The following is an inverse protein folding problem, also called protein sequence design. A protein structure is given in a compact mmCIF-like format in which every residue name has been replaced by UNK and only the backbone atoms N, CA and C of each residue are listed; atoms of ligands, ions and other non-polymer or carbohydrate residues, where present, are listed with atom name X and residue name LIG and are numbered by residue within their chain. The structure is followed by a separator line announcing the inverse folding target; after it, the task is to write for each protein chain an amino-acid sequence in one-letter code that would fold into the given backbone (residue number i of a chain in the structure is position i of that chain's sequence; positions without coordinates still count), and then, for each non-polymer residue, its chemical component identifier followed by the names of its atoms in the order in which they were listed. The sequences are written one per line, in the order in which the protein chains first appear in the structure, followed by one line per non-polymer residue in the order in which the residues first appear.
data_IF_207571981889
#
_entry.id   IF_207571981889
#
_cell.length_a   1.000
_cell.length_b   1.000
_cell.length_c   1.000
_cell.angle_alpha   90.00
_cell.angle_beta   90.00
_cell.angle_gamma   90.00
#
_symmetry.space_group_name_H-M   'P 1'
#
loop_
_entity.id
_entity.type
_entity.pdbx_description
1 polymer ?
2 non-polymer ?
3 non-polymer ?
4 water ?
#
# COMPACT_ATOMS: atom_id res chain seq x y z
N UNK A 8 33.69 3.11 -16.38
CA UNK A 8 33.21 2.35 -15.22
C UNK A 8 31.82 2.80 -14.77
N UNK A 9 30.92 1.83 -14.62
CA UNK A 9 29.60 2.06 -14.04
C UNK A 9 29.27 0.90 -13.10
N UNK A 10 28.43 1.13 -12.11
CA UNK A 10 28.28 0.13 -11.04
C UNK A 10 27.46 -1.11 -11.42
N UNK A 11 26.53 -1.00 -12.37
CA UNK A 11 25.63 -2.10 -12.70
C UNK A 11 25.64 -2.36 -14.20
N UNK A 12 25.40 -3.61 -14.63
CA UNK A 12 25.27 -3.88 -16.08
C UNK A 12 24.09 -3.12 -16.66
N UNK A 13 24.16 -2.85 -17.97
CA UNK A 13 23.02 -2.21 -18.64
C UNK A 13 21.73 -2.97 -18.32
N UNK A 14 20.67 -2.23 -18.07
CA UNK A 14 19.31 -2.67 -17.79
C UNK A 14 19.13 -3.07 -16.33
N UNK A 15 20.18 -3.07 -15.51
CA UNK A 15 20.04 -3.35 -14.10
C UNK A 15 19.92 -2.02 -13.33
N UNK A 16 19.22 -2.08 -12.21
CA UNK A 16 18.91 -0.89 -11.41
C UNK A 16 19.77 -0.85 -10.15
N UNK A 17 20.48 0.27 -9.97
CA UNK A 17 21.33 0.45 -8.80
C UNK A 17 20.54 0.92 -7.57
N UNK A 18 20.73 0.24 -6.45
CA UNK A 18 20.09 0.65 -5.20
C UNK A 18 20.99 0.25 -4.05
N UNK A 19 21.51 1.24 -3.33
CA UNK A 19 22.26 1.02 -2.10
C UNK A 19 23.31 -0.08 -2.27
N UNK A 20 24.15 0.07 -3.28
CA UNK A 20 25.29 -0.81 -3.44
C UNK A 20 25.03 -2.15 -4.11
N UNK A 21 23.81 -2.41 -4.56
CA UNK A 21 23.52 -3.64 -5.28
C UNK A 21 22.82 -3.30 -6.58
N UNK A 22 22.74 -4.30 -7.46
CA UNK A 22 22.12 -4.18 -8.76
C UNK A 22 20.93 -5.14 -8.83
N UNK A 23 19.83 -4.67 -9.41
CA UNK A 23 18.59 -5.44 -9.47
C UNK A 23 18.06 -5.51 -10.90
N UNK A 24 17.46 -6.65 -11.24
CA UNK A 24 16.89 -6.86 -12.57
C UNK A 24 15.54 -7.55 -12.44
N UNK A 25 14.49 -6.95 -13.04
CA UNK A 25 13.19 -7.60 -13.09
C UNK A 25 12.99 -8.16 -14.50
N UNK A 26 12.56 -9.41 -14.58
CA UNK A 26 12.40 -10.11 -15.87
C UNK A 26 11.26 -9.52 -16.69
N UNK A 27 11.31 -9.76 -17.99
CA UNK A 27 10.20 -9.45 -18.87
C UNK A 27 9.51 -10.72 -19.38
N UNK A 28 9.83 -11.88 -18.81
CA UNK A 28 9.15 -13.14 -19.10
C UNK A 28 8.84 -13.81 -17.76
N UNK A 29 8.08 -14.91 -17.80
CA UNK A 29 7.66 -15.59 -16.60
C UNK A 29 8.16 -17.04 -16.58
N UNK A 30 8.59 -17.47 -15.40
CA UNK A 30 9.02 -18.83 -15.18
C UNK A 30 8.57 -19.30 -13.80
N UNK A 31 8.61 -20.61 -13.60
CA UNK A 31 8.32 -21.12 -12.26
C UNK A 31 9.51 -20.83 -11.33
N UNK A 32 9.31 -21.11 -10.05
CA UNK A 32 10.21 -20.61 -9.02
C UNK A 32 11.60 -21.22 -9.17
N UNK A 33 11.67 -22.54 -9.36
CA UNK A 33 12.97 -23.19 -9.52
C UNK A 33 13.68 -22.75 -10.78
N UNK A 34 12.94 -22.53 -11.87
CA UNK A 34 13.58 -22.05 -13.09
C UNK A 34 14.02 -20.60 -12.94
N UNK A 35 13.37 -19.82 -12.07
CA UNK A 35 13.80 -18.46 -11.81
C UNK A 35 15.13 -18.45 -11.06
N UNK A 36 15.30 -19.38 -10.10
CA UNK A 36 16.57 -19.52 -9.40
C UNK A 36 17.70 -19.71 -10.40
N UNK A 37 17.49 -20.66 -11.35
CA UNK A 37 18.51 -20.94 -12.36
C UNK A 37 18.76 -19.74 -13.26
N UNK A 38 17.71 -19.01 -13.62
CA UNK A 38 17.88 -17.82 -14.47
C UNK A 38 18.80 -16.81 -13.83
N UNK A 39 18.66 -16.57 -12.51
CA UNK A 39 19.53 -15.60 -11.87
C UNK A 39 20.97 -16.12 -11.81
N UNK A 40 21.15 -17.40 -11.48
CA UNK A 40 22.49 -17.95 -11.43
C UNK A 40 23.20 -17.84 -12.78
N UNK A 41 22.45 -17.95 -13.88
CA UNK A 41 23.09 -17.90 -15.19
C UNK A 41 23.70 -16.52 -15.50
N UNK A 42 23.27 -15.48 -14.78
CA UNK A 42 23.83 -14.15 -15.00
C UNK A 42 24.60 -13.70 -13.77
N UNK A 43 25.13 -14.66 -13.01
CA UNK A 43 25.95 -14.36 -11.86
C UNK A 43 25.21 -13.61 -10.76
N UNK A 44 23.95 -13.95 -10.52
CA UNK A 44 23.12 -13.24 -9.56
C UNK A 44 22.34 -14.26 -8.76
N UNK A 45 21.41 -13.77 -7.94
CA UNK A 45 20.64 -14.60 -7.04
C UNK A 45 19.19 -14.11 -7.01
N UNK A 46 18.24 -15.04 -7.08
CA UNK A 46 16.85 -14.70 -6.86
C UNK A 46 16.70 -13.94 -5.55
N UNK A 47 16.07 -12.75 -5.61
CA UNK A 47 16.38 -11.70 -4.64
C UNK A 47 16.14 -12.16 -3.20
N UNK A 48 17.17 -11.99 -2.37
CA UNK A 48 17.10 -12.17 -0.93
C UNK A 48 17.09 -10.79 -0.30
N UNK A 49 16.06 -10.51 0.50
CA UNK A 49 15.88 -9.16 1.07
C UNK A 49 16.56 -9.08 2.43
N UNK A 50 17.39 -8.06 2.63
CA UNK A 50 18.15 -7.91 3.87
C UNK A 50 17.73 -6.72 4.74
N UNK A 51 16.91 -5.80 4.23
CA UNK A 51 16.52 -4.65 5.02
C UNK A 51 15.12 -4.20 4.67
N UNK A 52 14.51 -3.44 5.59
CA UNK A 52 13.18 -2.89 5.36
C UNK A 52 13.17 -1.93 4.17
N UNK A 53 14.19 -1.06 4.06
CA UNK A 53 14.24 -0.16 2.94
C UNK A 53 14.32 -0.92 1.62
N UNK A 54 15.07 -2.01 1.60
CA UNK A 54 15.16 -2.82 0.40
C UNK A 54 13.80 -3.42 0.04
N UNK A 55 13.08 -3.94 1.04
CA UNK A 55 11.74 -4.46 0.81
C UNK A 55 10.83 -3.40 0.23
N UNK A 56 10.86 -2.18 0.79
CA UNK A 56 9.98 -1.13 0.27
C UNK A 56 10.29 -0.84 -1.19
N UNK A 57 11.59 -0.76 -1.51
CA UNK A 57 12.04 -0.51 -2.89
C UNK A 57 11.51 -1.56 -3.85
N UNK A 58 11.67 -2.84 -3.50
CA UNK A 58 11.21 -3.90 -4.39
C UNK A 58 9.68 -3.95 -4.47
N UNK A 59 9.00 -3.80 -3.34
CA UNK A 59 7.53 -3.87 -3.35
C UNK A 59 6.93 -2.76 -4.20
N UNK A 60 7.50 -1.57 -4.13
CA UNK A 60 6.99 -0.44 -4.91
C UNK A 60 7.01 -0.75 -6.40
N UNK A 61 8.07 -1.42 -6.85
CA UNK A 61 8.21 -1.74 -8.28
C UNK A 61 7.21 -2.83 -8.70
N UNK A 62 7.07 -3.87 -7.89
CA UNK A 62 6.07 -4.90 -8.20
C UNK A 62 4.67 -4.31 -8.19
N UNK A 63 4.37 -3.46 -7.22
CA UNK A 63 3.06 -2.84 -7.13
C UNK A 63 2.74 -1.97 -8.35
N UNK A 64 3.65 -1.04 -8.67
CA UNK A 64 3.40 -0.09 -9.75
C UNK A 64 3.31 -0.78 -11.11
N UNK A 65 4.12 -1.81 -11.31
CA UNK A 65 4.12 -2.51 -12.59
C UNK A 65 2.97 -3.53 -12.68
N UNK A 66 2.30 -3.81 -11.57
CA UNK A 66 1.21 -4.78 -11.52
C UNK A 66 1.70 -6.15 -11.99
N UNK A 67 2.86 -6.55 -11.48
CA UNK A 67 3.46 -7.85 -11.83
C UNK A 67 3.62 -8.71 -10.59
N UNK A 68 3.02 -9.91 -10.63
CA UNK A 68 3.28 -10.90 -9.58
C UNK A 68 4.67 -11.49 -9.78
N UNK A 69 5.52 -11.43 -8.74
CA UNK A 69 6.95 -11.60 -8.93
C UNK A 69 7.56 -12.45 -7.85
N UNK A 70 8.31 -13.48 -8.25
CA UNK A 70 8.97 -14.35 -7.27
C UNK A 70 10.09 -13.62 -6.54
N UNK A 71 10.30 -13.98 -5.27
CA UNK A 71 11.51 -13.69 -4.52
C UNK A 71 12.17 -14.98 -4.05
N UNK A 72 13.38 -14.86 -3.51
CA UNK A 72 14.13 -16.04 -3.13
C UNK A 72 13.81 -16.55 -1.73
N UNK A 73 12.56 -16.96 -1.51
CA UNK A 73 12.09 -17.38 -0.18
C UNK A 73 11.09 -18.51 -0.32
N UNK A 74 11.23 -19.55 0.51
CA UNK A 74 10.34 -20.70 0.44
C UNK A 74 10.23 -21.39 1.79
N UNK A 75 9.17 -22.21 1.94
CA UNK A 75 9.08 -23.17 3.05
C UNK A 75 9.01 -24.60 2.48
N UNK A 76 9.75 -24.83 1.40
CA UNK A 76 9.75 -26.15 0.75
C UNK A 76 10.32 -27.23 1.66
N UNK A 77 11.42 -26.94 2.34
CA UNK A 77 12.07 -27.99 3.14
C UNK A 77 11.25 -28.35 4.39
N UNK A 78 10.66 -27.36 5.05
CA UNK A 78 9.86 -27.62 6.24
C UNK A 78 8.66 -26.67 6.24
N UNK A 79 7.46 -27.22 6.03
CA UNK A 79 6.25 -26.40 5.96
C UNK A 79 6.13 -25.50 7.19
N UNK A 80 5.89 -24.21 6.92
CA UNK A 80 5.77 -23.22 7.99
C UNK A 80 7.06 -22.56 8.41
N UNK A 81 8.22 -23.10 8.02
CA UNK A 81 9.52 -22.49 8.31
C UNK A 81 10.05 -21.86 7.03
N UNK A 82 10.05 -20.54 6.99
CA UNK A 82 10.42 -19.80 5.79
C UNK A 82 11.92 -19.46 5.81
N UNK A 83 12.58 -19.71 4.69
CA UNK A 83 14.03 -19.60 4.58
C UNK A 83 14.40 -18.99 3.24
N UNK A 84 15.32 -18.03 3.26
CA UNK A 84 15.84 -17.45 2.04
C UNK A 84 16.78 -18.43 1.33
N UNK A 85 16.96 -18.22 0.04
CA UNK A 85 17.74 -19.17 -0.75
C UNK A 85 19.22 -19.15 -0.41
N UNK A 86 19.70 -18.14 0.30
CA UNK A 86 21.08 -18.15 0.80
C UNK A 86 21.21 -18.86 2.14
N UNK A 87 20.14 -19.49 2.61
CA UNK A 87 20.15 -20.21 3.87
C UNK A 87 19.70 -19.38 5.06
N UNK A 88 19.61 -18.06 4.93
CA UNK A 88 19.26 -17.24 6.09
C UNK A 88 17.78 -17.45 6.46
N UNK A 89 17.44 -17.42 7.74
CA UNK A 89 16.03 -17.58 8.13
C UNK A 89 15.26 -16.27 7.96
N UNK A 90 13.95 -16.42 7.72
CA UNK A 90 13.07 -15.24 7.68
C UNK A 90 12.93 -14.71 9.11
N UNK A 91 13.28 -13.47 9.31
CA UNK A 91 13.27 -12.89 10.66
C UNK A 91 11.89 -12.36 11.04
N UNK A 92 11.59 -12.30 12.34
CA UNK A 92 10.26 -11.84 12.77
C UNK A 92 9.96 -10.41 12.34
N UNK A 93 10.99 -9.59 12.15
CA UNK A 93 10.86 -8.20 11.70
C UNK A 93 10.31 -8.11 10.28
N UNK A 94 10.18 -9.25 9.59
CA UNK A 94 9.63 -9.27 8.24
C UNK A 94 8.22 -9.83 8.17
N UNK A 95 7.66 -10.35 9.26
CA UNK A 95 6.34 -10.95 9.20
C UNK A 95 5.28 -9.94 8.79
N UNK A 96 5.50 -8.66 9.10
CA UNK A 96 4.56 -7.63 8.72
C UNK A 96 4.26 -7.57 7.22
N UNK A 97 5.16 -8.11 6.37
CA UNK A 97 5.02 -7.88 4.93
C UNK A 97 4.06 -8.87 4.26
N UNK A 98 3.71 -9.97 4.92
CA UNK A 98 2.71 -10.87 4.38
C UNK A 98 1.36 -10.18 4.21
N UNK A 99 0.70 -10.41 3.08
CA UNK A 99 -0.64 -9.88 2.89
C UNK A 99 -1.58 -10.47 3.95
N UNK A 100 -2.69 -9.79 4.18
CA UNK A 100 -3.68 -10.22 5.16
C UNK A 100 -4.13 -11.64 4.84
N UNK A 101 -4.08 -12.51 5.84
CA UNK A 101 -4.44 -13.91 5.69
C UNK A 101 -3.32 -14.81 5.23
N UNK A 102 -2.18 -14.27 4.84
CA UNK A 102 -1.06 -15.07 4.33
C UNK A 102 -0.02 -15.27 5.42
N UNK A 103 0.81 -16.30 5.33
CA UNK A 103 0.82 -17.37 4.30
C UNK A 103 -0.22 -18.42 4.63
N UNK A 104 -1.05 -18.82 3.66
CA UNK A 104 -2.14 -19.72 3.97
C UNK A 104 -2.01 -21.12 3.37
N UNK A 105 -0.98 -21.35 2.55
CA UNK A 105 -0.65 -22.68 2.04
C UNK A 105 -1.84 -23.35 1.33
N UNK A 106 -2.70 -22.55 0.68
CA UNK A 106 -3.94 -23.11 0.13
C UNK A 106 -3.61 -23.93 -1.11
N UNK A 107 -3.90 -25.22 -1.07
CA UNK A 107 -3.49 -26.12 -2.14
C UNK A 107 -2.00 -26.42 -2.20
N UNK A 108 -1.29 -26.26 -1.08
CA UNK A 108 0.16 -26.43 -1.00
C UNK A 108 0.90 -25.33 -1.75
N UNK A 109 1.32 -24.32 -1.01
CA UNK A 109 2.00 -23.14 -1.57
C UNK A 109 3.30 -22.95 -0.77
N UNK A 110 4.44 -23.09 -1.43
CA UNK A 110 5.71 -23.14 -0.72
C UNK A 110 6.72 -22.10 -1.19
N UNK A 111 6.33 -21.16 -2.06
CA UNK A 111 7.23 -20.16 -2.62
C UNK A 111 6.59 -18.79 -2.47
N UNK A 112 7.41 -17.77 -2.16
CA UNK A 112 6.92 -16.44 -1.89
C UNK A 112 7.03 -15.52 -3.09
N UNK A 113 6.03 -14.62 -3.22
CA UNK A 113 5.95 -13.66 -4.32
C UNK A 113 5.54 -12.28 -3.80
N UNK A 114 5.95 -11.25 -4.52
CA UNK A 114 5.38 -9.91 -4.36
C UNK A 114 4.03 -9.89 -5.05
N UNK A 115 2.99 -9.51 -4.32
CA UNK A 115 1.62 -9.53 -4.80
C UNK A 115 0.90 -8.31 -4.25
N UNK A 116 0.67 -7.32 -5.10
CA UNK A 116 0.01 -6.11 -4.63
C UNK A 116 0.87 -5.33 -3.67
N UNK A 117 0.38 -5.12 -2.45
CA UNK A 117 1.14 -4.33 -1.48
C UNK A 117 2.03 -5.15 -0.57
N UNK A 118 1.96 -6.48 -0.64
CA UNK A 118 2.71 -7.32 0.27
C UNK A 118 3.14 -8.61 -0.36
N UNK A 119 3.31 -9.63 0.48
CA UNK A 119 3.76 -10.94 0.04
C UNK A 119 2.65 -11.97 0.10
N UNK A 120 2.72 -12.97 -0.80
CA UNK A 120 1.83 -14.12 -0.80
C UNK A 120 2.63 -15.41 -1.02
N UNK A 121 2.19 -16.51 -0.42
CA UNK A 121 2.72 -17.83 -0.78
C UNK A 121 1.87 -18.37 -1.93
N UNK A 122 2.53 -18.87 -2.98
CA UNK A 122 1.84 -19.44 -4.13
C UNK A 122 2.50 -20.77 -4.51
N UNK A 123 1.93 -21.41 -5.53
CA UNK A 123 2.43 -22.71 -6.00
C UNK A 123 3.73 -22.53 -6.78
N UNK A 124 4.74 -23.32 -6.42
CA UNK A 124 6.07 -23.16 -7.01
C UNK A 124 6.10 -23.47 -8.50
N UNK A 125 5.15 -24.27 -9.00
CA UNK A 125 5.10 -24.61 -10.41
C UNK A 125 4.48 -23.54 -11.27
N UNK A 126 3.95 -22.47 -10.69
CA UNK A 126 3.30 -21.42 -11.45
C UNK A 126 4.34 -20.48 -12.04
N UNK A 127 4.09 -20.04 -13.28
CA UNK A 127 4.99 -19.09 -13.93
C UNK A 127 4.70 -17.67 -13.45
N UNK A 128 5.75 -16.97 -13.01
CA UNK A 128 5.66 -15.58 -12.61
C UNK A 128 6.91 -14.84 -13.08
N UNK A 129 6.86 -13.51 -12.99
CA UNK A 129 8.09 -12.72 -13.16
C UNK A 129 9.01 -12.97 -11.97
N UNK A 130 10.27 -12.53 -12.10
CA UNK A 130 11.25 -12.70 -11.02
C UNK A 130 12.20 -11.51 -11.00
N UNK A 131 12.88 -11.33 -9.86
CA UNK A 131 13.88 -10.27 -9.68
C UNK A 131 15.19 -10.90 -9.24
N UNK A 132 16.29 -10.54 -9.92
CA UNK A 132 17.62 -10.97 -9.53
C UNK A 132 18.38 -9.84 -8.84
N UNK A 133 19.34 -10.22 -8.01
CA UNK A 133 20.15 -9.26 -7.26
C UNK A 133 21.60 -9.67 -7.31
N UNK A 134 22.49 -8.68 -7.49
CA UNK A 134 23.94 -8.92 -7.38
C UNK A 134 24.61 -7.64 -6.93
N UNK A 135 25.81 -7.78 -6.39
CA UNK A 135 26.49 -6.63 -5.84
C UNK A 135 26.95 -5.72 -6.96
N UNK A 136 27.04 -4.42 -6.66
CA UNK A 136 27.47 -3.43 -7.61
C UNK A 136 28.99 -3.33 -7.64
N UNK A 137 29.50 -2.87 -8.77
CA UNK A 137 30.92 -2.59 -8.89
C UNK A 137 31.26 -1.23 -8.32
N UNK A 138 32.46 -1.11 -7.80
CA UNK A 138 32.95 0.15 -7.26
C UNK A 138 33.76 0.87 -8.35
N UNK A 139 33.50 2.16 -8.52
CA UNK A 139 34.24 2.95 -9.51
C UNK A 139 35.00 4.09 -8.82
N UNK B 8 1.22 37.49 -2.46
CA UNK B 8 0.66 36.58 -1.46
C UNK B 8 0.69 35.14 -1.96
N UNK B 9 1.23 34.24 -1.15
CA UNK B 9 1.14 32.81 -1.44
C UNK B 9 0.84 32.08 -0.14
N UNK B 10 0.19 30.92 -0.21
CA UNK B 10 -0.34 30.33 1.03
C UNK B 10 0.71 29.70 1.94
N UNK B 11 1.82 29.20 1.39
CA UNK B 11 2.81 28.47 2.19
C UNK B 11 4.21 29.03 2.00
N UNK B 12 5.09 28.88 2.97
CA UNK B 12 6.50 29.29 2.75
C UNK B 12 7.15 28.45 1.66
N UNK B 13 8.18 29.02 1.03
CA UNK B 13 8.93 28.27 0.03
C UNK B 13 9.37 26.93 0.61
N UNK B 14 9.25 25.89 -0.22
CA UNK B 14 9.64 24.52 0.05
C UNK B 14 8.55 23.77 0.82
N UNK B 15 7.45 24.42 1.23
CA UNK B 15 6.36 23.75 1.91
C UNK B 15 5.26 23.40 0.91
N UNK B 16 4.55 22.32 1.19
CA UNK B 16 3.54 21.78 0.29
C UNK B 16 2.15 22.09 0.80
N UNK B 17 1.33 22.74 -0.05
CA UNK B 17 -0.03 23.10 0.32
C UNK B 17 -0.97 21.90 0.12
N UNK B 18 -1.77 21.60 1.13
CA UNK B 18 -2.78 20.56 1.03
C UNK B 18 -3.94 20.91 1.95
N UNK B 19 -5.10 21.15 1.35
CA UNK B 19 -6.36 21.37 2.06
C UNK B 19 -6.18 22.38 3.20
N UNK B 20 -5.64 23.54 2.86
CA UNK B 20 -5.62 24.64 3.81
C UNK B 20 -4.49 24.62 4.81
N UNK B 21 -3.57 23.66 4.71
CA UNK B 21 -2.42 23.60 5.60
C UNK B 21 -1.15 23.47 4.76
N UNK B 22 -0.01 23.67 5.43
CA UNK B 22 1.29 23.61 4.81
C UNK B 22 2.11 22.50 5.46
N UNK B 23 2.83 21.73 4.64
CA UNK B 23 3.61 20.58 5.12
C UNK B 23 5.05 20.64 4.65
N UNK B 24 5.94 20.14 5.51
CA UNK B 24 7.37 20.12 5.19
C UNK B 24 7.95 18.80 5.66
N UNK B 25 8.60 18.08 4.76
CA UNK B 25 9.35 16.87 5.09
C UNK B 25 10.83 17.21 5.16
N UNK B 26 11.48 16.77 6.25
CA UNK B 26 12.89 17.09 6.46
C UNK B 26 13.80 16.39 5.45
N UNK B 27 15.00 16.92 5.28
CA UNK B 27 16.06 16.27 4.53
C UNK B 27 17.18 15.78 5.43
N UNK B 28 16.99 15.83 6.74
CA UNK B 28 17.92 15.28 7.73
C UNK B 28 17.11 14.44 8.72
N UNK B 29 17.81 13.71 9.59
CA UNK B 29 17.16 12.83 10.54
C UNK B 29 17.47 13.24 11.96
N UNK B 30 16.45 13.15 12.82
CA UNK B 30 16.58 13.46 14.23
C UNK B 30 15.73 12.50 15.04
N UNK B 31 15.99 12.42 16.34
CA UNK B 31 15.11 11.62 17.19
C UNK B 31 13.79 12.35 17.39
N UNK B 32 12.84 11.66 18.03
CA UNK B 32 11.46 12.14 18.05
C UNK B 32 11.36 13.46 18.81
N UNK B 33 11.95 13.55 19.99
CA UNK B 33 11.86 14.79 20.77
C UNK B 33 12.56 15.95 20.06
N UNK B 34 13.68 15.70 19.38
CA UNK B 34 14.33 16.76 18.64
C UNK B 34 13.52 17.17 17.41
N UNK B 35 12.73 16.24 16.86
CA UNK B 35 11.86 16.58 15.73
C UNK B 35 10.74 17.52 16.18
N UNK B 36 10.17 17.28 17.37
CA UNK B 36 9.19 18.20 17.94
C UNK B 36 9.77 19.62 17.99
N UNK B 37 10.98 19.76 18.53
CA UNK B 37 11.56 21.10 18.66
C UNK B 37 11.88 21.71 17.30
N UNK B 38 12.27 20.89 16.34
CA UNK B 38 12.55 21.39 15.01
C UNK B 38 11.31 22.04 14.39
N UNK B 39 10.13 21.45 14.61
CA UNK B 39 8.94 22.05 14.03
C UNK B 39 8.58 23.33 14.75
N UNK B 40 8.69 23.34 16.08
CA UNK B 40 8.35 24.54 16.84
C UNK B 40 9.24 25.70 16.44
N UNK B 41 10.50 25.42 16.11
CA UNK B 41 11.42 26.49 15.75
C UNK B 41 11.01 27.18 14.47
N UNK B 42 10.15 26.57 13.65
CA UNK B 42 9.69 27.20 12.42
C UNK B 42 8.19 27.46 12.50
N UNK B 43 7.67 27.62 13.71
CA UNK B 43 6.27 27.96 13.90
C UNK B 43 5.29 26.91 13.41
N UNK B 44 5.64 25.64 13.58
CA UNK B 44 4.84 24.54 13.07
C UNK B 44 4.77 23.48 14.17
N UNK B 45 4.21 22.32 13.83
CA UNK B 45 3.98 21.24 14.76
C UNK B 45 4.27 19.91 14.09
N UNK B 46 4.98 19.03 14.77
CA UNK B 46 5.19 17.68 14.28
C UNK B 46 3.84 17.07 13.95
N UNK B 47 3.69 16.56 12.71
CA UNK B 47 2.37 16.50 12.09
C UNK B 47 1.35 15.72 12.93
N UNK B 48 0.21 16.37 13.21
CA UNK B 48 -0.95 15.74 13.83
C UNK B 48 -2.01 15.53 12.76
N UNK B 49 -2.44 14.29 12.55
CA UNK B 49 -3.34 13.94 11.44
C UNK B 49 -4.78 14.06 11.92
N UNK B 50 -5.63 14.77 11.16
CA UNK B 50 -7.00 15.00 11.56
C UNK B 50 -8.04 14.31 10.67
N UNK B 51 -7.64 13.79 9.50
CA UNK B 51 -8.61 13.17 8.60
C UNK B 51 -7.97 12.01 7.83
N UNK B 52 -8.83 11.14 7.29
CA UNK B 52 -8.38 10.00 6.49
C UNK B 52 -7.67 10.47 5.21
N UNK B 53 -8.21 11.50 4.54
CA UNK B 53 -7.56 12.02 3.35
C UNK B 53 -6.17 12.57 3.66
N UNK B 54 -6.01 13.24 4.80
CA UNK B 54 -4.69 13.73 5.19
C UNK B 54 -3.73 12.58 5.41
N UNK B 55 -4.18 11.53 6.09
CA UNK B 55 -3.34 10.34 6.30
C UNK B 55 -2.88 9.76 4.98
N UNK B 56 -3.79 9.63 4.01
CA UNK B 56 -3.42 9.04 2.71
C UNK B 56 -2.38 9.91 2.01
N UNK B 57 -2.56 11.23 2.07
CA UNK B 57 -1.63 12.17 1.47
C UNK B 57 -0.22 12.02 2.07
N UNK B 58 -0.13 11.98 3.40
CA UNK B 58 1.18 11.88 4.06
C UNK B 58 1.79 10.51 3.82
N UNK B 59 0.99 9.45 3.93
CA UNK B 59 1.51 8.09 3.75
C UNK B 59 2.09 7.89 2.37
N UNK B 60 1.42 8.44 1.35
CA UNK B 60 1.90 8.30 -0.02
C UNK B 60 3.30 8.88 -0.18
N UNK B 61 3.56 10.01 0.46
CA UNK B 61 4.86 10.68 0.31
C UNK B 61 5.97 9.90 1.03
N UNK B 62 5.69 9.42 2.24
CA UNK B 62 6.64 8.57 2.94
C UNK B 62 6.89 7.28 2.16
N UNK B 63 5.84 6.68 1.61
CA UNK B 63 5.98 5.45 0.85
C UNK B 63 6.81 5.66 -0.41
N UNK B 64 6.46 6.66 -1.21
CA UNK B 64 7.14 6.88 -2.48
C UNK B 64 8.60 7.27 -2.27
N UNK B 65 8.89 8.06 -1.25
CA UNK B 65 10.27 8.50 -0.99
C UNK B 65 11.10 7.44 -0.26
N UNK B 66 10.46 6.37 0.23
CA UNK B 66 11.15 5.32 0.97
C UNK B 66 11.86 5.91 2.18
N UNK B 67 11.15 6.78 2.91
CA UNK B 67 11.70 7.43 4.08
C UNK B 67 10.86 7.06 5.30
N UNK B 68 11.52 6.50 6.31
CA UNK B 68 10.88 6.30 7.62
C UNK B 68 10.82 7.64 8.33
N UNK B 69 9.61 8.05 8.74
CA UNK B 69 9.33 9.44 9.07
C UNK B 69 8.47 9.54 10.32
N UNK B 70 8.91 10.35 11.29
CA UNK B 70 8.14 10.55 12.51
C UNK B 70 6.86 11.36 12.25
N UNK B 71 5.81 11.03 13.00
CA UNK B 71 4.63 11.87 13.14
C UNK B 71 4.45 12.26 14.61
N UNK B 72 3.54 13.19 14.86
CA UNK B 72 3.36 13.70 16.21
C UNK B 72 2.41 12.85 17.07
N UNK B 73 2.79 11.59 17.31
CA UNK B 73 1.94 10.64 18.03
C UNK B 73 2.80 9.72 18.90
N UNK B 74 2.39 9.50 20.15
CA UNK B 74 3.16 8.66 21.06
C UNK B 74 2.25 8.03 22.10
N UNK B 75 2.77 6.95 22.74
CA UNK B 75 2.16 6.45 23.97
C UNK B 75 3.17 6.58 25.13
N UNK B 76 3.92 7.67 25.12
CA UNK B 76 4.91 7.89 26.17
C UNK B 76 4.28 8.03 27.55
N UNK B 77 3.21 8.80 27.66
CA UNK B 77 2.64 9.08 28.99
C UNK B 77 1.95 7.86 29.59
N UNK B 78 1.24 7.08 28.77
CA UNK B 78 0.59 5.86 29.25
C UNK B 78 0.68 4.78 28.18
N UNK B 79 1.48 3.74 28.46
CA UNK B 79 1.71 2.67 27.49
C UNK B 79 0.38 2.09 27.00
N UNK B 80 0.26 1.97 25.68
CA UNK B 80 -0.95 1.48 25.05
C UNK B 80 -2.00 2.54 24.75
N UNK B 81 -1.88 3.74 25.34
CA UNK B 81 -2.81 4.83 25.08
C UNK B 81 -2.09 5.85 24.20
N UNK B 82 -2.50 5.95 22.92
CA UNK B 82 -1.82 6.79 21.95
C UNK B 82 -2.47 8.16 21.89
N UNK B 83 -1.65 9.20 21.90
CA UNK B 83 -2.12 10.58 22.00
C UNK B 83 -1.29 11.45 21.07
N UNK B 84 -1.97 12.31 20.32
CA UNK B 84 -1.27 13.28 19.46
C UNK B 84 -0.61 14.37 20.32
N UNK B 85 0.39 15.02 19.73
CA UNK B 85 1.15 15.99 20.50
C UNK B 85 0.34 17.22 20.84
N UNK B 86 -0.81 17.43 20.19
CA UNK B 86 -1.69 18.52 20.59
C UNK B 86 -2.64 18.14 21.72
N UNK B 87 -2.49 16.94 22.27
CA UNK B 87 -3.34 16.46 23.33
C UNK B 87 -4.51 15.62 22.91
N UNK B 88 -4.84 15.59 21.62
CA UNK B 88 -6.02 14.84 21.17
C UNK B 88 -5.74 13.33 21.19
N UNK B 89 -6.75 12.53 21.50
CA UNK B 89 -6.57 11.08 21.53
C UNK B 89 -6.59 10.48 20.13
N UNK B 90 -5.93 9.34 20.00
CA UNK B 90 -6.01 8.57 18.76
C UNK B 90 -7.40 7.96 18.67
N UNK B 91 -8.13 8.28 17.62
CA UNK B 91 -9.51 7.79 17.51
C UNK B 91 -9.56 6.39 16.91
N UNK B 92 -10.60 5.61 17.20
CA UNK B 92 -10.67 4.23 16.68
C UNK B 92 -10.68 4.15 15.16
N UNK B 93 -11.18 5.18 14.49
CA UNK B 93 -11.19 5.23 13.04
C UNK B 93 -9.82 5.27 12.44
N UNK B 94 -8.77 5.39 13.26
CA UNK B 94 -7.39 5.42 12.77
C UNK B 94 -6.64 4.12 13.04
N UNK B 95 -7.24 3.17 13.76
CA UNK B 95 -6.55 1.93 14.09
C UNK B 95 -6.16 1.16 12.83
N UNK B 96 -6.93 1.32 11.74
CA UNK B 96 -6.64 0.65 10.50
C UNK B 96 -5.26 0.94 9.94
N UNK B 97 -4.63 2.04 10.34
CA UNK B 97 -3.39 2.48 9.68
C UNK B 97 -2.15 1.80 10.23
N UNK B 98 -2.22 1.17 11.40
CA UNK B 98 -1.07 0.43 11.92
C UNK B 98 -0.72 -0.72 10.99
N UNK B 99 0.58 -0.88 10.69
CA UNK B 99 1.02 -2.05 9.93
C UNK B 99 0.66 -3.34 10.67
N UNK B 100 0.65 -4.45 9.91
CA UNK B 100 0.35 -5.77 10.49
C UNK B 100 1.29 -6.08 11.65
N UNK B 101 0.69 -6.46 12.79
CA UNK B 101 1.42 -6.75 14.01
C UNK B 101 1.70 -5.56 14.90
N UNK B 102 1.46 -4.33 14.44
CA UNK B 102 1.75 -3.15 15.22
C UNK B 102 0.49 -2.61 15.89
N UNK B 103 0.64 -1.81 16.97
CA UNK B 103 1.90 -1.50 17.64
C UNK B 103 2.36 -2.64 18.54
N UNK B 104 3.63 -3.03 18.48
CA UNK B 104 4.09 -4.20 19.24
C UNK B 104 5.06 -3.86 20.37
N UNK B 105 5.46 -2.59 20.53
CA UNK B 105 6.28 -2.15 21.68
C UNK B 105 7.55 -2.98 21.86
N UNK B 106 8.13 -3.52 20.78
CA UNK B 106 9.24 -4.46 20.95
C UNK B 106 10.48 -3.69 21.39
N UNK B 107 11.00 -4.03 22.57
CA UNK B 107 12.10 -3.27 23.14
C UNK B 107 11.70 -1.89 23.64
N UNK B 108 10.43 -1.67 23.97
CA UNK B 108 9.90 -0.37 24.40
C UNK B 108 9.93 0.64 23.25
N UNK B 109 8.79 0.78 22.58
CA UNK B 109 8.65 1.66 21.42
C UNK B 109 7.43 2.54 21.68
N UNK B 110 7.67 3.85 21.80
CA UNK B 110 6.61 4.75 22.26
C UNK B 110 6.32 5.89 21.29
N UNK B 111 6.87 5.86 20.07
CA UNK B 111 6.71 6.91 19.10
C UNK B 111 6.32 6.33 17.75
N UNK B 112 5.40 7.00 17.06
CA UNK B 112 4.85 6.50 15.80
C UNK B 112 5.55 7.10 14.60
N UNK B 113 5.71 6.26 13.56
CA UNK B 113 6.35 6.64 12.32
C UNK B 113 5.55 6.11 11.13
N UNK B 114 5.68 6.81 10.00
CA UNK B 114 5.25 6.28 8.73
C UNK B 114 6.29 5.27 8.29
N UNK B 115 5.85 4.05 8.00
CA UNK B 115 6.77 2.96 7.63
C UNK B 115 6.11 2.13 6.53
N UNK B 116 6.61 2.27 5.30
CA UNK B 116 6.01 1.54 4.19
C UNK B 116 4.60 2.01 3.88
N UNK B 117 3.63 1.11 3.99
CA UNK B 117 2.25 1.45 3.67
C UNK B 117 1.44 1.89 4.87
N UNK B 118 1.99 1.80 6.07
CA UNK B 118 1.23 2.10 7.28
C UNK B 118 2.10 2.69 8.35
N UNK B 119 1.66 2.51 9.59
CA UNK B 119 2.34 3.06 10.75
C UNK B 119 3.05 1.97 11.54
N UNK B 120 4.15 2.37 12.22
CA UNK B 120 4.88 1.52 13.13
C UNK B 120 5.20 2.31 14.40
N UNK B 121 5.23 1.61 15.54
CA UNK B 121 5.80 2.20 16.75
C UNK B 121 7.28 1.82 16.83
N UNK B 122 8.13 2.82 17.10
CA UNK B 122 9.58 2.59 17.17
C UNK B 122 10.17 3.31 18.38
N UNK B 123 11.48 3.14 18.57
CA UNK B 123 12.17 3.73 19.72
C UNK B 123 12.34 5.24 19.51
N UNK B 124 11.94 6.02 20.52
CA UNK B 124 11.95 7.47 20.37
C UNK B 124 13.36 8.05 20.21
N UNK B 125 14.40 7.36 20.66
CA UNK B 125 15.76 7.88 20.53
C UNK B 125 16.37 7.63 19.15
N UNK B 126 15.66 6.95 18.25
CA UNK B 126 16.18 6.64 16.92
C UNK B 126 15.99 7.85 16.00
N UNK B 127 17.00 8.12 15.18
CA UNK B 127 16.94 9.23 14.24
C UNK B 127 16.14 8.85 12.99
N UNK B 128 15.15 9.68 12.65
CA UNK B 128 14.35 9.48 11.45
C UNK B 128 14.06 10.83 10.79
N UNK B 129 13.54 10.80 9.57
CA UNK B 129 12.98 12.03 8.98
C UNK B 129 11.72 12.45 9.76
N UNK B 130 11.25 13.67 9.51
CA UNK B 130 10.02 14.15 10.15
C UNK B 130 9.27 15.07 9.22
N UNK B 131 7.97 15.26 9.52
CA UNK B 131 7.09 16.15 8.76
C UNK B 131 6.47 17.15 9.70
N UNK B 132 6.58 18.45 9.36
CA UNK B 132 5.95 19.51 10.13
C UNK B 132 4.69 19.98 9.41
N UNK B 133 3.76 20.56 10.18
CA UNK B 133 2.48 21.05 9.65
C UNK B 133 2.15 22.39 10.27
N UNK B 134 1.66 23.33 9.46
CA UNK B 134 1.11 24.56 9.97
C UNK B 134 0.06 25.08 9.01
N UNK B 135 -0.77 25.99 9.50
CA UNK B 135 -1.89 26.47 8.71
C UNK B 135 -1.39 27.37 7.59
N UNK B 136 -2.14 27.38 6.48
CA UNK B 136 -1.81 28.19 5.33
C UNK B 136 -2.35 29.61 5.49
N UNK B 137 -1.71 30.54 4.80
CA UNK B 137 -2.19 31.91 4.75
C UNK B 137 -3.30 32.03 3.70
N UNK B 138 -4.21 32.98 3.94
CA UNK B 138 -5.30 33.23 3.00
C UNK B 138 -4.91 34.36 2.05
N UNK B 139 -5.11 34.13 0.76
CA UNK B 139 -4.80 35.15 -0.25
C UNK B 139 -6.04 35.53 -1.06
N UNK C 8 -11.51 3.43 -35.61
CA UNK C 8 -11.89 2.51 -34.54
C UNK C 8 -10.95 2.63 -33.34
N UNK C 9 -11.53 2.80 -32.16
CA UNK C 9 -10.78 2.76 -30.91
C UNK C 9 -11.58 1.94 -29.91
N UNK C 10 -10.93 1.29 -28.96
CA UNK C 10 -11.64 0.30 -28.13
C UNK C 10 -12.56 0.90 -27.07
N UNK C 11 -12.28 2.14 -26.63
CA UNK C 11 -13.06 2.69 -25.52
C UNK C 11 -13.56 4.09 -25.87
N UNK C 12 -14.68 4.51 -25.31
CA UNK C 12 -15.13 5.90 -25.51
C UNK C 12 -14.10 6.88 -24.95
N UNK C 13 -14.13 8.11 -25.48
CA UNK C 13 -13.25 9.15 -24.97
C UNK C 13 -13.43 9.29 -23.45
N UNK C 14 -12.31 9.47 -22.76
CA UNK C 14 -12.19 9.66 -21.32
C UNK C 14 -12.21 8.34 -20.56
N UNK C 15 -12.43 7.21 -21.23
CA UNK C 15 -12.41 5.91 -20.58
C UNK C 15 -11.03 5.27 -20.75
N UNK C 16 -10.65 4.45 -19.78
CA UNK C 16 -9.33 3.87 -19.71
C UNK C 16 -9.38 2.39 -20.11
N UNK C 17 -8.58 2.03 -21.09
CA UNK C 17 -8.53 0.63 -21.52
C UNK C 17 -7.62 -0.20 -20.61
N UNK C 18 -8.13 -1.34 -20.14
CA UNK C 18 -7.32 -2.28 -19.36
C UNK C 18 -7.82 -3.70 -19.61
N UNK C 19 -6.97 -4.53 -20.22
CA UNK C 19 -7.24 -5.95 -20.40
C UNK C 19 -8.63 -6.21 -20.95
N UNK C 20 -8.95 -5.52 -22.05
CA UNK C 20 -10.15 -5.83 -22.79
C UNK C 20 -11.43 -5.18 -22.28
N UNK C 21 -11.34 -4.35 -21.25
CA UNK C 21 -12.49 -3.64 -20.72
C UNK C 21 -12.12 -2.15 -20.63
N UNK C 22 -13.15 -1.34 -20.45
CA UNK C 22 -13.07 0.12 -20.38
C UNK C 22 -13.55 0.58 -19.01
N UNK C 23 -12.81 1.51 -18.40
CA UNK C 23 -13.10 1.99 -17.05
C UNK C 23 -13.20 3.51 -17.01
N UNK C 24 -14.09 4.00 -16.13
CA UNK C 24 -14.31 5.43 -16.00
C UNK C 24 -14.44 5.76 -14.53
N UNK C 25 -13.64 6.72 -14.05
CA UNK C 25 -13.77 7.25 -12.69
C UNK C 25 -14.48 8.58 -12.75
N UNK C 26 -15.47 8.76 -11.88
CA UNK C 26 -16.31 9.98 -11.89
C UNK C 26 -15.52 11.20 -11.41
N UNK C 27 -16.03 12.38 -11.78
CA UNK C 27 -15.53 13.64 -11.25
C UNK C 27 -16.52 14.30 -10.30
N UNK C 28 -17.58 13.58 -9.91
CA UNK C 28 -18.52 14.00 -8.92
C UNK C 28 -18.79 12.84 -7.96
N UNK C 29 -19.55 13.11 -6.90
CA UNK C 29 -19.84 12.12 -5.88
C UNK C 29 -21.33 11.87 -5.78
N UNK C 30 -21.69 10.62 -5.60
CA UNK C 30 -23.08 10.21 -5.43
C UNK C 30 -23.14 9.07 -4.42
N UNK C 31 -24.34 8.80 -3.91
CA UNK C 31 -24.48 7.64 -3.04
C UNK C 31 -24.44 6.37 -3.88
N UNK C 32 -24.42 5.24 -3.19
CA UNK C 32 -24.13 3.96 -3.87
C UNK C 32 -25.20 3.60 -4.86
N UNK C 33 -26.47 3.70 -4.47
CA UNK C 33 -27.56 3.35 -5.38
C UNK C 33 -27.61 4.30 -6.57
N UNK C 34 -27.32 5.58 -6.35
CA UNK C 34 -27.29 6.52 -7.46
C UNK C 34 -26.08 6.28 -8.35
N UNK C 35 -24.99 5.73 -7.79
CA UNK C 35 -23.84 5.37 -8.61
C UNK C 35 -24.15 4.19 -9.52
N UNK C 36 -24.89 3.22 -9.02
CA UNK C 36 -25.36 2.12 -9.87
C UNK C 36 -26.09 2.68 -11.08
N UNK C 37 -27.07 3.57 -10.84
CA UNK C 37 -27.86 4.09 -11.96
C UNK C 37 -26.99 4.94 -12.89
N UNK C 38 -26.00 5.65 -12.35
CA UNK C 38 -25.13 6.45 -13.22
C UNK C 38 -24.40 5.56 -14.24
N UNK C 39 -23.93 4.39 -13.80
CA UNK C 39 -23.24 3.52 -14.74
C UNK C 39 -24.20 2.93 -15.76
N UNK C 40 -25.38 2.49 -15.31
CA UNK C 40 -26.34 1.93 -16.24
C UNK C 40 -26.70 2.94 -17.31
N UNK C 41 -26.74 4.23 -16.96
CA UNK C 41 -27.12 5.24 -17.93
C UNK C 41 -26.12 5.41 -19.06
N UNK C 42 -24.88 4.93 -18.90
CA UNK C 42 -23.90 5.02 -19.99
C UNK C 42 -23.58 3.62 -20.48
N UNK C 43 -24.51 2.69 -20.31
CA UNK C 43 -24.31 1.33 -20.79
C UNK C 43 -23.19 0.60 -20.10
N UNK C 44 -23.04 0.79 -18.79
CA UNK C 44 -21.94 0.25 -18.03
C UNK C 44 -22.47 -0.30 -16.71
N UNK C 45 -21.54 -0.72 -15.85
CA UNK C 45 -21.88 -1.35 -14.57
C UNK C 45 -20.91 -0.87 -13.51
N UNK C 46 -21.44 -0.49 -12.35
CA UNK C 46 -20.60 -0.18 -11.20
C UNK C 46 -19.63 -1.33 -10.96
N UNK C 47 -18.32 -1.00 -10.88
CA UNK C 47 -17.30 -1.99 -11.26
C UNK C 47 -17.40 -3.26 -10.41
N UNK C 48 -17.49 -4.40 -11.10
CA UNK C 48 -17.39 -5.72 -10.51
C UNK C 48 -16.01 -6.28 -10.87
N UNK C 49 -15.24 -6.66 -9.85
CA UNK C 49 -13.85 -7.07 -10.03
C UNK C 49 -13.79 -8.58 -10.22
N UNK C 50 -13.10 -9.02 -11.26
CA UNK C 50 -13.00 -10.44 -11.60
C UNK C 50 -11.62 -11.04 -11.40
N UNK C 51 -10.58 -10.24 -11.21
CA UNK C 51 -9.25 -10.81 -11.06
C UNK C 51 -8.38 -9.94 -10.14
N UNK C 52 -7.34 -10.57 -9.60
CA UNK C 52 -6.41 -9.86 -8.72
C UNK C 52 -5.73 -8.72 -9.46
N UNK C 53 -5.32 -8.95 -10.70
CA UNK C 53 -4.67 -7.89 -11.47
C UNK C 53 -5.59 -6.69 -11.64
N UNK C 54 -6.87 -6.94 -11.89
CA UNK C 54 -7.83 -5.85 -12.02
C UNK C 54 -7.97 -5.08 -10.73
N UNK C 55 -8.05 -5.79 -9.60
CA UNK C 55 -8.11 -5.14 -8.30
C UNK C 55 -6.90 -4.23 -8.08
N UNK C 56 -5.69 -4.72 -8.41
CA UNK C 56 -4.50 -3.89 -8.21
C UNK C 56 -4.55 -2.63 -9.04
N UNK C 57 -5.00 -2.78 -10.31
CA UNK C 57 -5.13 -1.65 -11.22
C UNK C 57 -6.08 -0.58 -10.67
N UNK C 58 -7.25 -1.00 -10.22
CA UNK C 58 -8.25 -0.07 -9.70
C UNK C 58 -7.80 0.55 -8.38
N UNK C 59 -7.23 -0.28 -7.49
CA UNK C 59 -6.80 0.23 -6.19
C UNK C 59 -5.70 1.27 -6.35
N UNK C 60 -4.78 1.04 -7.27
CA UNK C 60 -3.71 2.00 -7.52
C UNK C 60 -4.28 3.36 -7.87
N UNK C 61 -5.35 3.38 -8.68
CA UNK C 61 -5.92 4.66 -9.14
C UNK C 61 -6.63 5.37 -7.99
N UNK C 62 -7.43 4.64 -7.20
CA UNK C 62 -8.03 5.25 -6.03
C UNK C 62 -6.97 5.74 -5.04
N UNK C 63 -5.93 4.94 -4.84
CA UNK C 63 -4.88 5.30 -3.89
C UNK C 63 -4.17 6.56 -4.34
N UNK C 64 -3.70 6.60 -5.59
CA UNK C 64 -2.93 7.73 -6.06
C UNK C 64 -3.76 9.01 -6.11
N UNK C 65 -5.03 8.90 -6.50
CA UNK C 65 -5.88 10.08 -6.61
C UNK C 65 -6.41 10.53 -5.25
N UNK C 66 -6.26 9.73 -4.20
CA UNK C 66 -6.77 10.04 -2.88
C UNK C 66 -8.28 10.27 -2.93
N UNK C 67 -8.98 9.36 -3.62
CA UNK C 67 -10.44 9.43 -3.76
C UNK C 67 -11.09 8.19 -3.18
N UNK C 68 -11.98 8.38 -2.22
CA UNK C 68 -12.82 7.29 -1.72
C UNK C 68 -13.89 6.99 -2.77
N UNK C 69 -13.95 5.74 -3.22
CA UNK C 69 -14.65 5.40 -4.47
C UNK C 69 -15.45 4.12 -4.31
N UNK C 70 -16.74 4.19 -4.68
CA UNK C 70 -17.60 3.00 -4.62
C UNK C 70 -17.21 1.95 -5.67
N UNK C 71 -17.37 0.69 -5.28
CA UNK C 71 -17.39 -0.44 -6.23
C UNK C 71 -18.73 -1.16 -6.15
N UNK C 72 -18.96 -2.10 -7.07
CA UNK C 72 -20.25 -2.77 -7.15
C UNK C 72 -20.38 -3.99 -6.26
N UNK C 73 -20.27 -3.78 -4.94
CA UNK C 73 -20.28 -4.87 -3.97
C UNK C 73 -21.02 -4.42 -2.72
N UNK C 74 -21.90 -5.29 -2.20
CA UNK C 74 -22.67 -4.95 -1.02
C UNK C 74 -23.04 -6.21 -0.25
N UNK C 75 -23.40 -6.03 1.02
CA UNK C 75 -24.05 -7.07 1.81
C UNK C 75 -25.43 -6.60 2.25
N UNK C 76 -26.10 -5.86 1.36
CA UNK C 76 -27.42 -5.32 1.66
C UNK C 76 -28.46 -6.42 1.84
N UNK C 77 -28.46 -7.40 0.93
CA UNK C 77 -29.50 -8.43 0.97
C UNK C 77 -29.34 -9.32 2.20
N UNK C 78 -28.10 -9.65 2.57
CA UNK C 78 -27.81 -10.45 3.75
C UNK C 78 -26.52 -9.97 4.41
N UNK C 79 -26.66 -9.38 5.60
CA UNK C 79 -25.51 -8.86 6.34
C UNK C 79 -24.44 -9.92 6.48
N UNK C 80 -23.18 -9.53 6.18
CA UNK C 80 -22.06 -10.44 6.28
C UNK C 80 -21.81 -11.29 5.04
N UNK C 81 -22.78 -11.37 4.12
CA UNK C 81 -22.62 -12.09 2.86
C UNK C 81 -22.47 -11.06 1.74
N UNK C 82 -21.28 -10.94 1.20
CA UNK C 82 -20.99 -9.89 0.22
C UNK C 82 -21.21 -10.42 -1.18
N UNK C 83 -21.90 -9.64 -2.01
CA UNK C 83 -22.33 -10.07 -3.33
C UNK C 83 -22.08 -8.94 -4.32
N UNK C 84 -21.52 -9.26 -5.47
CA UNK C 84 -21.32 -8.27 -6.53
C UNK C 84 -22.66 -7.96 -7.19
N UNK C 85 -22.75 -6.80 -7.85
CA UNK C 85 -24.03 -6.37 -8.39
C UNK C 85 -24.48 -7.21 -9.57
N UNK C 86 -23.58 -7.98 -10.18
CA UNK C 86 -24.01 -8.93 -11.23
C UNK C 86 -24.51 -10.24 -10.65
N UNK C 87 -24.64 -10.34 -9.33
CA UNK C 87 -25.10 -11.55 -8.70
C UNK C 87 -23.98 -12.50 -8.24
N UNK C 88 -22.73 -12.29 -8.69
CA UNK C 88 -21.66 -13.21 -8.34
C UNK C 88 -21.26 -13.03 -6.87
N UNK C 89 -20.89 -14.11 -6.18
CA UNK C 89 -20.46 -13.99 -4.78
C UNK C 89 -19.03 -13.51 -4.66
N UNK C 90 -18.75 -12.84 -3.53
CA UNK C 90 -17.36 -12.48 -3.20
C UNK C 90 -16.61 -13.74 -2.84
N UNK C 91 -15.52 -14.01 -3.56
CA UNK C 91 -14.78 -15.25 -3.35
C UNK C 91 -13.75 -15.11 -2.23
N UNK C 92 -13.36 -16.21 -1.60
CA UNK C 92 -12.38 -16.12 -0.50
C UNK C 92 -11.04 -15.55 -0.91
N UNK C 93 -10.66 -15.70 -2.18
CA UNK C 93 -9.43 -15.14 -2.72
C UNK C 93 -9.40 -13.62 -2.71
N UNK C 94 -10.52 -12.97 -2.37
CA UNK C 94 -10.57 -11.51 -2.32
C UNK C 94 -10.60 -10.98 -0.89
N UNK C 95 -10.67 -11.86 0.12
CA UNK C 95 -10.74 -11.40 1.49
C UNK C 95 -9.51 -10.58 1.87
N UNK C 96 -8.37 -10.85 1.26
CA UNK C 96 -7.14 -10.12 1.56
C UNK C 96 -7.27 -8.62 1.35
N UNK C 97 -8.21 -8.16 0.54
CA UNK C 97 -8.21 -6.76 0.13
C UNK C 97 -8.89 -5.84 1.13
N UNK C 98 -9.66 -6.38 2.07
CA UNK C 98 -10.23 -5.57 3.13
C UNK C 98 -9.14 -4.93 3.97
N UNK C 99 -9.30 -3.62 4.25
CA UNK C 99 -8.36 -2.95 5.15
C UNK C 99 -8.40 -3.61 6.52
N UNK C 100 -7.35 -3.37 7.30
CA UNK C 100 -7.27 -3.95 8.63
C UNK C 100 -8.50 -3.55 9.45
N UNK C 101 -9.14 -4.54 10.06
CA UNK C 101 -10.34 -4.31 10.83
C UNK C 101 -11.63 -4.32 10.05
N UNK C 102 -11.58 -4.36 8.74
CA UNK C 102 -12.79 -4.33 7.93
C UNK C 102 -13.13 -5.71 7.43
N UNK C 103 -14.42 -5.96 7.09
CA UNK C 103 -15.57 -5.06 7.24
C UNK C 103 -16.09 -5.07 8.66
N UNK C 104 -16.36 -3.89 9.26
CA UNK C 104 -16.78 -3.82 10.65
C UNK C 104 -18.20 -3.35 10.84
N UNK C 105 -18.91 -2.98 9.78
CA UNK C 105 -20.33 -2.65 9.83
C UNK C 105 -20.64 -1.58 10.88
N UNK C 106 -19.72 -0.65 11.13
CA UNK C 106 -19.91 0.28 12.24
C UNK C 106 -21.01 1.27 11.88
N UNK C 107 -22.08 1.28 12.66
CA UNK C 107 -23.26 2.08 12.33
C UNK C 107 -24.04 1.54 11.15
N UNK C 108 -23.89 0.25 10.85
CA UNK C 108 -24.54 -0.41 9.72
C UNK C 108 -23.98 0.11 8.39
N UNK C 109 -23.03 -0.63 7.83
CA UNK C 109 -22.34 -0.27 6.59
C UNK C 109 -22.45 -1.45 5.64
N UNK C 110 -23.11 -1.24 4.50
CA UNK C 110 -23.47 -2.34 3.63
C UNK C 110 -22.95 -2.20 2.20
N UNK C 111 -22.07 -1.22 1.94
CA UNK C 111 -21.57 -0.94 0.60
C UNK C 111 -20.04 -0.81 0.64
N UNK C 112 -19.36 -1.36 -0.37
CA UNK C 112 -17.91 -1.40 -0.36
C UNK C 112 -17.29 -0.28 -1.20
N UNK C 113 -16.14 0.22 -0.72
CA UNK C 113 -15.41 1.31 -1.37
C UNK C 113 -13.91 1.02 -1.38
N UNK C 114 -13.22 1.58 -2.37
CA UNK C 114 -11.77 1.67 -2.32
C UNK C 114 -11.40 2.77 -1.34
N UNK C 115 -10.53 2.44 -0.38
CA UNK C 115 -10.15 3.39 0.67
C UNK C 115 -8.68 3.19 1.02
N UNK C 116 -7.84 4.14 0.61
CA UNK C 116 -6.40 4.00 0.82
C UNK C 116 -5.82 2.84 0.04
N UNK C 117 -5.24 1.87 0.74
CA UNK C 117 -4.62 0.72 0.11
C UNK C 117 -5.54 -0.48 -0.06
N UNK C 118 -6.76 -0.43 0.49
CA UNK C 118 -7.64 -1.58 0.47
C UNK C 118 -9.10 -1.22 0.38
N UNK C 119 -9.97 -2.10 0.85
CA UNK C 119 -11.40 -1.92 0.80
C UNK C 119 -11.96 -1.58 2.18
N UNK C 120 -13.05 -0.80 2.21
CA UNK C 120 -13.80 -0.51 3.44
C UNK C 120 -15.30 -0.67 3.16
N UNK C 121 -16.05 -1.07 4.17
CA UNK C 121 -17.50 -0.98 4.12
C UNK C 121 -17.93 0.34 4.74
N UNK C 122 -18.81 1.07 4.04
CA UNK C 122 -19.30 2.37 4.49
C UNK C 122 -20.80 2.43 4.27
N UNK C 123 -21.40 3.55 4.69
CA UNK C 123 -22.85 3.76 4.60
C UNK C 123 -23.29 4.05 3.17
N UNK C 124 -24.31 3.31 2.71
CA UNK C 124 -24.69 3.39 1.31
C UNK C 124 -25.24 4.75 0.94
N UNK C 125 -25.74 5.52 1.90
CA UNK C 125 -26.25 6.85 1.68
C UNK C 125 -25.19 7.92 1.58
N UNK C 126 -23.92 7.59 1.79
CA UNK C 126 -22.85 8.56 1.71
C UNK C 126 -22.41 8.78 0.25
N UNK C 127 -22.13 10.05 -0.08
CA UNK C 127 -21.69 10.41 -1.42
C UNK C 127 -20.20 10.13 -1.56
N UNK C 128 -19.84 9.39 -2.63
CA UNK C 128 -18.45 9.11 -2.93
C UNK C 128 -18.28 9.12 -4.45
N UNK C 129 -17.02 9.12 -4.91
CA UNK C 129 -16.78 8.85 -6.33
C UNK C 129 -17.15 7.41 -6.65
N UNK C 130 -17.19 7.09 -7.95
CA UNK C 130 -17.50 5.73 -8.40
C UNK C 130 -16.75 5.44 -9.70
N UNK C 131 -16.60 4.17 -9.99
CA UNK C 131 -15.95 3.66 -11.20
C UNK C 131 -16.92 2.77 -11.96
N UNK C 132 -17.10 3.06 -13.25
CA UNK C 132 -17.91 2.22 -14.12
C UNK C 132 -17.01 1.36 -15.01
N UNK C 133 -17.56 0.23 -15.45
CA UNK C 133 -16.84 -0.74 -16.29
C UNK C 133 -17.73 -1.23 -17.41
N UNK C 134 -17.17 -1.33 -18.61
CA UNK C 134 -17.88 -1.98 -19.70
C UNK C 134 -16.86 -2.57 -20.67
N UNK C 135 -17.34 -3.48 -21.51
CA UNK C 135 -16.44 -4.21 -22.39
C UNK C 135 -15.90 -3.29 -23.49
N UNK C 136 -14.68 -3.57 -23.94
CA UNK C 136 -14.07 -2.77 -24.99
C UNK C 136 -14.53 -3.26 -26.36
N UNK C 137 -14.49 -2.37 -27.33
CA UNK C 137 -14.75 -2.74 -28.71
C UNK C 137 -13.50 -3.35 -29.34
N UNK C 138 -13.71 -4.22 -30.32
CA UNK C 138 -12.62 -4.85 -31.05
C UNK C 138 -12.30 -4.06 -32.31
N UNK C 139 -11.02 -3.78 -32.53
CA UNK C 139 -10.60 -3.07 -33.73
C UNK C 139 -9.58 -3.92 -34.52
X LIG D 1 3.84 -23.88 2.40
X LIG E 1 -1.35 -17.92 -0.45
X LIG F 1 4.43 -27.59 1.72
X LIG G 1 -3.50 -17.60 -3.05
X LIG G 1 -3.76 -17.24 -4.51
X LIG G 1 -3.53 -18.38 -5.45
X LIG G 1 -6.17 -16.71 -1.85
X LIG G 1 -3.74 -16.38 -2.18
X LIG G 1 -5.32 -15.53 -3.87
X LIG G 1 -5.12 -15.82 -2.40
X LIG G 1 -4.59 -14.12 -5.56
X LIG G 1 -3.36 -13.19 -5.92
X LIG G 1 -2.12 -13.99 -5.72
X LIG G 1 -6.84 -17.74 -2.35
X LIG G 1 -7.63 -18.14 -1.36
X LIG G 1 -8.49 -19.17 -1.38
X LIG G 1 -9.13 -19.58 -0.21
X LIG G 1 -10.01 -20.64 -0.22
X LIG G 1 -10.28 -21.31 -1.40
X LIG G 1 -9.66 -20.91 -2.59
X LIG G 1 -8.77 -19.84 -2.57
X LIG G 1 -7.43 -17.35 -0.33
X LIG G 1 -6.56 -16.50 -0.66
X LIG G 1 -4.37 -14.52 -4.23
X LIG G 1 -3.53 -16.75 -0.82
X LIG G 1 -2.15 -18.03 -2.83
X LIG G 1 -5.11 -16.74 -4.67
X LIG G 1 -4.58 -19.41 -5.06
X LIG G 1 -1.01 -13.06 -6.11
X LIG G 1 -3.37 -12.04 -5.04
X LIG G 1 -4.18 -18.41 -2.79
X LIG G 1 -3.02 -16.48 -4.77
X LIG G 1 -2.53 -18.80 -5.33
X LIG G 1 -3.68 -18.07 -6.48
X LIG G 1 -3.03 -15.59 -2.47
X LIG G 1 -6.34 -15.20 -4.08
X LIG G 1 -5.21 -14.87 -1.86
X LIG G 1 -4.63 -14.99 -6.22
X LIG G 1 -5.53 -13.57 -5.65
X LIG G 1 -3.42 -12.83 -6.95
X LIG G 1 -2.02 -14.29 -4.68
X LIG G 1 -2.13 -14.87 -6.37
X LIG G 1 -6.75 -18.17 -3.35
X LIG G 1 -8.91 -19.05 0.72
X LIG G 1 -10.50 -20.96 0.71
X LIG G 1 -10.98 -22.14 -1.42
X LIG G 1 -9.86 -21.42 -3.52
X LIG G 1 -8.27 -19.53 -3.50
X LIG G 1 -3.85 -17.68 -0.68
X LIG G 1 -1.71 -17.40 -2.19
X LIG G 1 -4.35 -19.81 -4.18
X LIG G 1 -1.01 -12.26 -5.49
X LIG G 1 -3.16 -12.33 -4.11
X LIG H 1 4.80 1.78 23.67
X LIG I 1 7.00 -1.68 16.30
X LIG J 1 6.74 2.62 27.23
X LIG K 1 9.90 -2.71 14.89
X LIG K 1 11.14 -2.33 14.03
X LIG K 1 12.29 -1.85 14.82
X LIG K 1 9.42 -5.59 13.93
X LIG K 1 8.79 -3.17 13.97
X LIG K 1 10.51 -3.95 12.36
X LIG K 1 9.25 -4.36 13.09
X LIG K 1 11.27 -2.58 10.64
X LIG K 1 10.82 -1.27 9.86
X LIG K 1 10.48 -0.27 10.91
X LIG K 1 10.45 -6.03 14.65
X LIG K 1 10.01 -7.18 15.20
X LIG K 1 10.69 -7.99 16.01
X LIG K 1 10.05 -9.06 16.63
X LIG K 1 10.75 -9.90 17.49
X LIG K 1 12.10 -9.69 17.72
X LIG K 1 12.74 -8.63 17.11
X LIG K 1 12.04 -7.79 16.25
X LIG K 1 8.75 -7.39 14.80
X LIG K 1 8.44 -6.40 14.04
X LIG K 1 10.14 -2.89 11.45
X LIG K 1 7.65 -3.56 14.72
X LIG K 1 9.48 -1.57 15.63
X LIG K 1 11.54 -3.51 13.22
X LIG K 1 12.63 -3.02 15.69
X LIG K 1 10.09 0.95 10.16
X LIG K 1 9.66 -1.57 9.04
X LIG K 1 10.16 -3.51 15.58
X LIG K 1 10.84 -1.50 13.39
X LIG K 1 12.03 -0.98 15.42
X LIG K 1 13.14 -1.59 14.17
X LIG K 1 8.52 -2.32 13.32
X LIG K 1 10.91 -4.82 11.82
X LIG K 1 8.50 -4.59 12.34
X LIG K 1 12.14 -2.37 11.26
X LIG K 1 11.48 -3.39 9.95
X LIG K 1 11.59 -0.90 9.19
X LIG K 1 9.66 -0.62 11.54
X LIG K 1 11.35 -0.06 11.55
X LIG K 1 11.43 -5.55 14.77
X LIG K 1 8.99 -9.23 16.45
X LIG K 1 10.24 -10.73 17.98
X LIG K 1 12.65 -10.35 18.40
X LIG K 1 13.81 -8.46 17.29
X LIG K 1 12.56 -6.94 15.77
X LIG K 1 7.93 -3.78 15.65
X LIG K 1 8.59 -1.25 15.28
X LIG K 1 11.92 -3.12 16.40
X LIG K 1 9.31 0.73 9.57
X LIG K 1 8.89 -1.81 9.61
X LIG L 1 -22.98 -4.63 6.49
X LIG M 1 -16.19 0.15 7.76
X LIG N 1 -26.87 -4.36 7.18
X LIG O 1 -15.55 3.29 8.76
X LIG O 1 -15.40 4.78 8.37
X LIG O 1 -16.69 5.54 8.31
X LIG O 1 -13.59 3.19 11.13
X LIG O 1 -14.20 2.63 8.75
X LIG O 1 -13.19 4.81 9.29
X LIG O 1 -13.23 3.37 9.70
X LIG O 1 -12.45 6.19 7.60
X LIG O 1 -12.06 6.13 6.07
X LIG O 1 -13.16 5.43 5.35
X LIG O 1 -14.43 3.83 11.93
X LIG O 1 -14.35 3.21 13.09
X LIG O 1 -15.01 3.51 14.23
X LIG O 1 -14.92 2.64 15.31
X LIG O 1 -15.59 2.91 16.49
X LIG O 1 -16.35 4.07 16.60
X LIG O 1 -16.45 4.93 15.52
X LIG O 1 -15.77 4.65 14.33
X LIG O 1 -13.47 2.23 12.97
X LIG O 1 -13.06 2.25 11.77
X LIG O 1 -12.63 4.83 7.97
X LIG O 1 -14.32 1.25 9.16
X LIG O 1 -16.38 2.61 7.79
X LIG O 1 -14.48 5.45 9.31
X LIG O 1 -17.26 5.54 9.71
X LIG O 1 -12.71 5.41 3.93
X LIG O 1 -10.83 5.40 5.92
X LIG O 1 -16.00 3.25 9.74
X LIG O 1 -15.00 4.79 7.35
X LIG O 1 -17.38 5.05 7.62
X LIG O 1 -16.50 6.56 7.97
X LIG O 1 -13.79 2.67 7.74
X LIG O 1 -12.58 5.38 10.01
X LIG O 1 -12.23 2.95 9.59
X LIG O 1 -13.38 6.75 7.74
X LIG O 1 -11.67 6.66 8.20
X LIG O 1 -11.91 7.13 5.66
X LIG O 1 -13.29 4.42 5.74
X LIG O 1 -14.11 5.98 5.46
X LIG O 1 -15.05 4.70 11.68
X LIG O 1 -14.32 1.73 15.22
X LIG O 1 -15.52 2.22 17.34
X LIG O 1 -16.88 4.30 17.52
X LIG O 1 -17.05 5.84 15.59
X LIG O 1 -15.84 5.34 13.48
X LIG O 1 -15.29 1.01 9.21
X LIG O 1 -15.82 1.92 7.30
X LIG O 1 -17.47 4.61 9.98
X LIG O 1 -12.61 6.36 3.60
X LIG O 1 -10.98 4.44 6.15
#
# INVERSE_FOLDING_TARGET
GSHMERLCHPCPWEWTFFQGNCYFMSNSQRNWHDSITACKEVGAQLVVIKSAEEQNFLQLQSSRSNRFTWMGLSDLNQEGTWQWVDGSPLLPSFKQYWNRGEPNNVGEEDCAEFSGNGWNDDKCNLAKFWICKKSAASCSRDEEQFLSPAPATPNPPPA
GSHMERLCHPCPWEWTFFQGNCYFMSNSQRNWHDSITACKEVGAQLVVIKSAEEQNFLQLQSSRSNRFTWMGLSDLNQEGTWQWVDGSPLLPSFKQYWNRGEPNNVGEEDCAEFSGNGWNDDKCNLAKFWICKKSAASCSRDEEQFLSPAPATPNPPPA
GSHMERLCHPCPWEWTFFQGNCYFMSNSQRNWHDSITACKEVGAQLVVIKSAEEQNFLQLQSSRSNRFTWMGLSDLNQEGTWQWVDGSPLLPSFKQYWNRGEPNNVGEEDCAEFSGNGWNDDKCNLAKFWICKKSAASCSRDEEQFLSPAPATPNPPPA
CA CA
CA CA
CA CA
A1H5Y C4 C5 C6 N2 C3 C1 C2 CAM CAN CAO CAR CAS CAV CAW CAX CAY CAZ CBA NAT NAU O1 O3 O4 O5 O6 OAP OAQ H41 H5 H62 H61 H31 H1 H2 HAM H63 HAN HAO H64 HAR HAW HAX HAY HAZ HBA H32 H42 H65 HAP HAQ
CA CA
CA CA
CA CA
A1H5Y C4 C5 C6 N2 C3 C1 C2 CAM CAN CAO CAR CAS CAV CAW CAX CAY CAZ CBA NAT NAU O1 O3 O4 O5 O6 OAP OAQ H41 H5 H62 H61 H31 H1 H2 HAM H63 HAN HAO H64 HAR HAW HAX HAY HAZ HBA H32 H42 H65 HAP HAQ
CA CA
CA CA
CA CA
A1H5Y C4 C5 C6 N2 C3 C1 C2 CAM CAN CAO CAR CAS CAV CAW CAX CAY CAZ CBA NAT NAU O1 O3 O4 O5 O6 OAP OAQ H41 H5 H62 H61 H31 H1 H2 HAM H63 HAN HAO H64 HAR HAW HAX HAY HAZ HBA H32 H42 H65 HAP HAQ
#
